data_IF_498561742438
#
_entry.id   IF_498561742438
#
_cell.length_a   1.000
_cell.length_b   1.000
_cell.length_c   1.000
_cell.angle_alpha   90.00
_cell.angle_beta   90.00
_cell.angle_gamma   90.00
#
_symmetry.space_group_name_H-M   'P 1'
#
loop_
_entity.id
_entity.type
_entity.pdbx_description
1 polymer ?
#
# COMPACT_ATOMS: atom_id res chain seq x y z
N UNK A 1 6.94 0.67 10.08
CA UNK A 1 8.34 1.86 11.34
C UNK A 1 7.38 1.12 12.50
N UNK A 2 5.88 1.92 13.00
CA UNK A 2 5.82 1.93 14.35
C UNK A 2 5.05 0.77 14.78
N UNK A 3 4.78 -0.81 14.20
CA UNK A 3 4.71 -2.03 14.25
C UNK A 3 6.12 -2.50 14.96
N UNK A 4 7.42 -2.20 13.94
CA UNK A 4 8.86 -2.16 14.54
C UNK A 4 8.71 -1.96 15.85
N UNK A 5 9.00 -0.78 16.16
CA UNK A 5 9.33 0.05 17.48
C UNK A 5 8.46 -0.35 18.47
N UNK A 6 7.12 -0.61 18.59
CA UNK A 6 6.35 -1.11 19.43
C UNK A 6 6.84 -2.41 19.74
N UNK A 7 7.27 -3.69 18.93
CA UNK A 7 7.87 -4.69 19.05
C UNK A 7 9.03 -4.62 19.83
N UNK A 8 9.84 -3.77 19.61
CA UNK A 8 11.26 -3.65 20.25
C UNK A 8 10.59 -3.00 21.52
N UNK A 9 10.00 -2.32 22.15
CA UNK A 9 9.31 -1.69 23.50
C UNK A 9 8.68 -3.31 23.91
N UNK A 10 7.90 -3.76 23.19
CA UNK A 10 7.67 -5.31 23.82
C UNK A 10 9.01 -6.17 24.46
N UNK A 11 9.78 -6.28 23.66
CA UNK A 11 10.88 -6.82 23.88
C UNK A 11 11.94 -6.51 25.36
N UNK A 12 11.67 -4.93 25.27
CA UNK A 12 13.16 -4.59 26.21
C UNK A 12 11.69 -4.76 27.82
N UNK A 13 10.35 -4.54 27.82
CA UNK A 13 9.72 -5.03 29.13
C UNK A 13 9.63 -6.04 29.18
N UNK A 14 9.77 -7.27 28.52
CA UNK A 14 10.02 -8.37 28.90
C UNK A 14 11.52 -9.10 29.66
N UNK A 15 12.39 -8.15 28.86
CA UNK A 15 13.86 -8.08 28.95
C UNK A 15 13.96 -7.55 30.80
N UNK A 16 13.48 -6.44 30.84
CA UNK A 16 13.24 -5.91 32.14
C UNK A 16 12.78 -7.23 33.30
N UNK A 17 11.69 -7.48 33.00
CA UNK A 17 10.71 -9.08 33.50
C UNK A 17 11.75 -9.88 33.81
N UNK A 18 13.12 -9.96 33.17
CA UNK A 18 13.97 -11.14 34.10
C UNK A 18 13.92 -12.21 32.26
N UNK A 19 12.72 -12.30 31.67
CA UNK A 19 12.37 -13.20 30.64
C UNK A 19 13.52 -13.81 29.91
N UNK A 20 14.16 -14.98 30.20
CA UNK A 20 15.69 -15.42 29.65
C UNK A 20 15.50 -15.97 28.63
N UNK A 21 14.07 -16.11 27.88
CA UNK A 21 14.12 -16.25 26.86
C UNK A 21 14.10 -15.60 25.30
N UNK A 22 13.47 -14.20 25.93
CA UNK A 22 13.91 -13.05 24.98
C UNK A 22 14.94 -12.72 25.00
N UNK A 23 15.89 -12.39 25.86
CA UNK A 23 16.76 -11.85 26.30
C UNK A 23 17.74 -12.43 25.04
N UNK A 24 17.73 -14.28 25.53
CA UNK A 24 19.18 -15.47 25.35
C UNK A 24 18.91 -14.90 23.19
N UNK A 25 17.11 -14.76 22.92
CA UNK A 25 16.61 -14.42 21.53
C UNK A 25 17.49 -13.63 21.05
N UNK A 26 16.93 -11.87 21.61
CA UNK A 26 17.58 -10.89 21.17
C UNK A 26 19.18 -10.58 21.17
N UNK A 27 19.56 -11.13 21.89
CA UNK A 27 20.98 -11.34 21.77
C UNK A 27 21.59 -12.53 20.93
N UNK A 28 21.29 -13.42 20.53
CA UNK A 28 21.22 -14.07 18.93
C UNK A 28 20.91 -13.33 18.11
N UNK A 29 19.87 -12.62 17.93
CA UNK A 29 19.46 -11.72 16.81
C UNK A 29 20.55 -10.84 16.24
N UNK A 30 20.67 -9.53 17.46
CA UNK A 30 21.65 -8.75 16.82
C UNK A 30 23.20 -9.28 16.73
N UNK A 31 23.51 -10.79 16.95
CA UNK A 31 24.93 -10.88 17.08
C UNK A 31 25.79 -11.16 18.54
N UNK A 32 25.35 -11.07 19.09
CA UNK A 32 26.39 -10.80 20.58
C UNK A 32 27.05 -12.22 20.75
N UNK A 33 28.14 -11.77 21.61
CA UNK A 33 28.59 -13.75 22.19
C UNK A 33 27.71 -14.31 22.92
N UNK A 34 28.17 -15.57 22.90
CA UNK A 34 27.38 -16.44 23.52
C UNK A 34 27.49 -15.90 25.65
N UNK A 35 28.27 -15.71 25.48
CA UNK A 35 29.10 -14.93 26.77
C UNK A 35 28.65 -13.46 27.52
N UNK A 36 28.21 -12.77 26.50
CA UNK A 36 27.12 -11.66 26.15
C UNK A 36 26.80 -10.95 27.53
N UNK A 37 26.68 -9.70 28.33
CA UNK A 37 26.12 -9.26 29.36
C UNK A 37 24.68 -8.45 28.77
N UNK A 38 24.77 -8.08 27.43
CA UNK A 38 24.05 -7.02 26.33
C UNK A 38 22.99 -7.19 27.22
N UNK A 39 21.76 -6.48 27.33
CA UNK A 39 20.15 -6.43 27.42
C UNK A 39 19.37 -5.42 27.19
N UNK A 40 18.80 -5.94 26.39
CA UNK A 40 17.68 -5.01 25.11
C UNK A 40 16.54 -4.34 25.80
N UNK A 41 17.42 -3.21 26.81
CA UNK A 41 16.49 -2.92 27.60
C UNK A 41 15.93 -1.26 26.87
N UNK A 42 17.44 -0.68 26.00
CA UNK A 42 17.14 0.71 25.14
C UNK A 42 16.58 0.03 24.01
N UNK A 43 15.09 0.38 23.88
CA UNK A 43 14.31 0.14 22.51
C UNK A 43 15.04 1.10 21.83
N UNK A 44 15.20 2.14 21.94
CA UNK A 44 15.93 2.51 20.25
C UNK A 44 17.38 1.79 19.98
N UNK A 45 18.04 1.76 20.97
CA UNK A 45 19.34 1.11 20.90
C UNK A 45 19.22 -0.36 19.98
N UNK A 46 18.20 -0.90 20.91
CA UNK A 46 18.13 -2.36 19.66
C UNK A 46 17.45 -2.10 18.78
N UNK A 47 16.51 -1.63 18.49
CA UNK A 47 15.75 -1.38 17.37
C UNK A 47 16.64 -1.18 15.94
N UNK A 48 17.86 -0.23 16.59
CA UNK A 48 18.90 0.39 15.31
C UNK A 48 19.91 -0.76 15.08
N UNK A 49 20.23 -2.21 15.81
CA UNK A 49 20.17 -3.29 15.41
C UNK A 49 19.92 -3.91 14.38
N UNK A 50 18.72 -4.13 14.41
CA UNK A 50 17.63 -5.09 13.37
C UNK A 50 16.64 -4.14 12.57
N UNK A 51 16.48 -2.69 12.96
CA UNK A 51 15.61 -2.25 11.73
C UNK A 51 16.34 -1.29 10.90
N UNK A 52 16.84 -1.76 10.01
CA UNK A 52 17.16 -0.74 9.05
C UNK A 52 15.91 0.05 7.89
N UNK A 53 16.11 1.16 7.86
CA UNK A 53 14.89 2.17 6.83
C UNK A 53 16.12 2.51 5.81
N UNK A 54 15.40 2.72 4.81
CA UNK A 54 15.99 3.27 3.31
C UNK A 54 14.89 4.28 2.09
N UNK A 55 15.30 5.26 2.68
CA UNK A 55 14.73 6.36 1.56
C UNK A 55 15.07 6.76 0.50
N UNK A 56 14.36 6.22 -0.92
CA UNK A 56 15.17 5.61 -2.45
C UNK A 56 13.99 7.21 -2.78
N UNK A 57 15.36 8.08 -3.12
CA UNK A 57 14.84 9.27 -3.67
C UNK A 57 14.88 9.32 -5.36
N UNK A 58 13.66 9.99 -5.92
CA UNK A 58 14.01 10.58 -7.34
C UNK A 58 14.21 11.76 -7.65
N UNK A 59 15.89 12.76 -7.78
CA UNK A 59 15.68 13.84 -8.09
C UNK A 59 14.94 14.35 -8.76
N UNK A 60 14.62 15.19 -8.98
CA UNK A 60 13.77 16.13 -9.52
C UNK A 60 11.92 15.72 -9.59
N UNK A 61 11.48 14.54 -8.49
CA UNK A 61 10.24 13.85 -8.59
C UNK A 61 10.18 14.04 -6.91
N UNK A 62 11.28 13.87 -5.96
CA UNK A 62 10.89 13.10 -4.53
C UNK A 62 10.77 14.76 -4.24
N UNK A 63 10.26 15.09 -2.92
CA UNK A 63 10.27 15.81 -2.24
C UNK A 63 11.30 16.30 -1.39
N UNK A 64 11.43 17.43 -0.50
CA UNK A 64 12.13 17.28 0.76
C UNK A 64 11.31 17.07 2.02
N UNK A 65 10.39 17.20 1.68
CA UNK A 65 9.63 16.99 2.79
C UNK A 65 9.07 15.59 3.56
N UNK A 66 8.94 14.60 2.28
CA UNK A 66 8.89 13.21 2.23
C UNK A 66 9.83 12.70 3.27
N UNK A 67 11.60 13.27 2.59
CA UNK A 67 12.37 12.75 2.65
C UNK A 67 13.04 13.17 4.47
N UNK A 68 12.28 14.54 4.96
CA UNK A 68 12.65 14.78 6.19
C UNK A 68 11.86 13.64 7.21
N UNK A 69 9.90 13.90 6.82
CA UNK A 69 9.61 12.58 7.22
C UNK A 69 9.53 11.28 8.11
N UNK A 70 10.64 10.77 6.53
CA UNK A 70 10.88 9.48 6.83
C UNK A 70 12.46 9.34 8.02
N UNK A 71 13.29 10.41 8.11
CA UNK A 71 14.37 10.55 8.56
C UNK A 71 13.75 10.70 9.98
N UNK A 72 13.03 11.47 10.18
CA UNK A 72 12.64 11.80 11.68
C UNK A 72 11.69 10.84 12.28
N UNK A 73 10.66 10.15 11.15
CA UNK A 73 10.07 8.38 11.88
C UNK A 73 11.54 8.02 12.45
N UNK A 74 12.03 7.69 11.57
CA UNK A 74 13.36 6.49 11.74
C UNK A 74 14.05 6.81 12.66
N UNK A 75 14.67 8.22 13.33
CA UNK A 75 15.11 8.60 14.84
C UNK A 75 14.30 8.27 15.83
N UNK A 76 12.75 8.67 15.35
CA UNK A 76 12.02 8.33 16.72
C UNK A 76 11.68 7.00 16.77
N UNK A 77 11.91 6.20 16.40
CA UNK A 77 11.89 4.57 15.94
C UNK A 77 13.26 4.19 16.35
N UNK A 78 14.45 4.84 16.65
CA UNK A 78 15.49 4.25 16.24
C UNK A 78 15.76 3.56 15.28
N UNK A 79 15.60 3.42 14.59
CA UNK A 79 16.17 2.64 13.17
C UNK A 79 17.71 2.95 12.35
N UNK A 80 18.23 2.30 12.20
CA UNK A 80 18.98 2.41 11.15
C UNK A 80 18.97 3.28 9.88
N UNK A 81 18.74 4.46 9.78
CA UNK A 81 18.62 5.31 8.28
C UNK A 81 19.16 4.93 7.95
N UNK A 82 18.96 5.08 6.22
CA UNK A 82 19.54 5.24 4.74
C UNK A 82 18.74 5.80 3.70
N UNK A 83 19.54 6.68 2.98
CA UNK A 83 18.97 7.68 2.00
C UNK A 83 19.68 7.16 1.02
N UNK A 84 19.16 6.75 -0.57
CA UNK A 84 19.66 6.90 -1.76
C UNK A 84 19.04 7.27 -3.01
N UNK A 85 19.35 7.57 -3.95
CA UNK A 85 19.20 7.71 -5.71
C UNK A 85 19.24 6.60 -5.92
N UNK A 86 17.56 6.66 -6.55
CA UNK A 86 17.38 6.08 -7.29
C UNK A 86 17.52 6.37 -9.25
N UNK A 87 17.54 7.81 -9.04
CA UNK A 87 17.86 8.39 -10.49
C UNK A 87 18.22 7.82 -11.78
N UNK A 88 19.84 7.98 -11.05
CA UNK A 88 21.00 7.55 -12.30
C UNK A 88 20.43 6.19 -12.88
N UNK A 89 20.12 4.93 -12.08
CA UNK A 89 19.39 3.96 -12.27
C UNK A 89 18.11 3.62 -13.27
N UNK A 90 17.43 4.79 -12.90
CA UNK A 90 15.60 5.12 -13.31
C UNK A 90 16.49 5.59 -15.16
N UNK A 91 17.69 6.37 -15.23
CA UNK A 91 17.71 6.77 -16.16
C UNK A 91 18.41 6.15 -17.34
N UNK A 92 19.29 5.10 -16.59
CA UNK A 92 19.89 3.97 -17.23
C UNK A 92 19.15 2.31 -18.13
N UNK A 93 17.81 2.73 -16.93
CA UNK A 93 16.91 2.09 -17.76
C UNK A 93 16.12 2.63 -18.98
N UNK A 94 15.52 4.20 -18.66
CA UNK A 94 14.92 4.81 -20.27
C UNK A 94 16.34 4.84 -21.20
N UNK A 95 17.75 4.99 -21.28
CA UNK A 95 18.69 4.94 -22.17
C UNK A 95 18.57 3.85 -22.83
N UNK A 96 18.11 2.18 -21.95
CA UNK A 96 18.28 1.10 -22.13
C UNK A 96 16.80 1.09 -23.39
N UNK A 97 16.05 1.49 -23.18
CA UNK A 97 14.77 1.56 -23.84
C UNK A 97 14.45 2.27 -25.15
N UNK A 98 14.90 3.58 -24.96
CA UNK A 98 15.32 4.82 -25.91
C UNK A 98 16.29 4.06 -26.94
N UNK A 99 17.41 3.69 -26.99
CA UNK A 99 18.18 2.36 -27.41
C UNK A 99 17.45 1.50 -28.11
N UNK A 100 16.82 0.59 -27.93
CA UNK A 100 16.44 -0.21 -28.29
C UNK A 100 15.09 -0.11 -29.29
N UNK A 101 14.27 1.12 -28.84
CA UNK A 101 13.08 0.74 -29.13
C UNK A 101 12.73 2.37 -30.10
N UNK A 102 14.15 3.07 -30.88
CA UNK A 102 14.29 4.40 -31.27
C UNK A 102 13.05 5.19 -30.73
N UNK A 103 12.67 4.81 -29.42
CA UNK A 103 11.61 6.06 -28.74
C UNK A 103 12.48 6.37 -27.41
N UNK A 104 11.66 7.28 -27.03
CA UNK A 104 12.33 8.04 -25.67
C UNK A 104 11.06 8.47 -24.68
N UNK A 105 10.67 7.74 -24.06
CA UNK A 105 9.28 7.91 -23.30
C UNK A 105 9.28 8.92 -22.37
N UNK A 106 8.31 9.80 -22.88
CA UNK A 106 8.09 10.56 -21.84
C UNK A 106 6.94 10.96 -20.87
N UNK A 107 7.41 11.42 -19.59
CA UNK A 107 5.57 11.99 -18.78
C UNK A 107 4.70 12.32 -19.46
N UNK A 108 3.23 12.45 -18.98
CA UNK A 108 2.09 12.83 -19.58
C UNK A 108 2.37 14.27 -19.45
N UNK A 109 2.73 15.02 -18.89
CA UNK A 109 3.16 16.26 -18.97
C UNK A 109 4.33 16.60 -19.26
N UNK A 110 4.75 15.76 -20.25
CA UNK A 110 5.80 16.06 -21.17
C UNK A 110 5.69 15.93 -22.30
N UNK A 111 3.91 15.88 -22.27
CA UNK A 111 3.66 15.48 -23.67
C UNK A 111 3.42 13.42 -24.62
N UNK A 112 3.96 13.33 -22.97
CA UNK A 112 4.04 11.75 -23.26
C UNK A 112 2.57 11.06 -23.27
N UNK A 113 1.87 9.73 -23.77
CA UNK A 113 1.05 9.00 -23.68
C UNK A 113 0.89 8.25 -22.26
N UNK A 114 -0.31 8.10 -22.03
CA UNK A 114 -0.54 7.63 -20.67
C UNK A 114 0.48 6.20 -20.83
N UNK A 115 -0.09 5.06 -21.02
CA UNK A 115 0.90 4.06 -21.17
C UNK A 115 2.63 4.42 -20.99
N UNK A 116 2.79 5.59 -21.63
CA UNK A 116 4.21 5.66 -21.22
C UNK A 116 4.67 6.61 -19.72
N UNK A 117 3.54 7.26 -19.52
CA UNK A 117 3.76 7.51 -17.87
C UNK A 117 3.67 6.64 -17.22
N UNK A 118 3.00 5.88 -16.98
CA UNK A 118 2.65 4.57 -16.13
C UNK A 118 3.60 3.70 -16.17
N UNK A 119 4.62 3.54 -17.39
CA UNK A 119 5.97 2.43 -17.99
C UNK A 119 7.07 3.98 -17.04
N UNK A 120 7.08 4.64 -16.87
CA UNK A 120 7.93 5.53 -16.61
C UNK A 120 8.18 5.37 -14.74
N UNK A 121 6.28 5.71 -14.32
CA UNK A 121 5.94 5.84 -12.87
C UNK A 121 6.40 4.14 -12.62
N UNK A 122 5.80 2.95 -13.26
CA UNK A 122 6.49 2.09 -12.84
C UNK A 122 8.10 1.46 -12.88
N UNK A 123 8.68 1.58 -13.93
CA UNK A 123 10.04 1.35 -13.65
C UNK A 123 10.57 2.32 -12.14
N UNK A 124 10.32 3.08 -11.64
CA UNK A 124 10.63 3.88 -10.39
C UNK A 124 10.45 2.73 -9.45
N UNK A 125 9.32 2.44 -9.20
CA UNK A 125 8.57 1.64 -8.33
C UNK A 125 9.28 0.12 -7.97
N UNK A 126 9.40 -0.47 -9.48
CA UNK A 126 10.47 -1.71 -9.51
C UNK A 126 12.13 -1.21 -9.11
N UNK A 127 12.81 -0.11 -9.44
CA UNK A 127 14.14 -0.12 -8.88
C UNK A 127 14.27 -0.29 -7.76
N UNK A 128 13.19 0.81 -7.06
CA UNK A 128 13.34 0.34 -5.19
C UNK A 128 13.28 -0.49 -4.90
N UNK A 129 12.25 -1.35 -5.63
CA UNK A 129 12.22 -3.22 -5.08
C UNK A 129 13.59 -3.60 -5.14
N UNK A 130 14.11 -3.83 -6.10
CA UNK A 130 15.54 -4.32 -6.07
C UNK A 130 16.60 -3.50 -5.55
N UNK A 131 16.46 -2.16 -5.87
CA UNK A 131 17.70 -2.00 -4.80
C UNK A 131 17.34 -2.10 -2.91
N UNK A 132 16.40 -1.96 -2.55
CA UNK A 132 15.61 -2.66 -1.30
C UNK A 132 16.23 -3.65 -0.97
N UNK A 133 15.92 -5.07 -1.98
CA UNK A 133 16.66 -6.28 -1.80
C UNK A 133 17.96 -6.52 -1.94
N UNK A 134 19.29 -5.72 -2.83
CA UNK A 134 20.38 -5.69 -2.48
C UNK A 134 20.66 -4.94 -1.40
N UNK A 135 19.89 -3.87 -0.97
CA UNK A 135 20.73 -3.54 0.20
C UNK A 135 20.61 -4.48 1.72
N UNK A 136 18.98 -5.04 1.40
CA UNK A 136 18.92 -6.08 2.67
C UNK A 136 19.88 -7.20 2.79
N UNK A 137 20.24 -7.99 1.57
CA UNK A 137 21.43 -9.13 1.93
C UNK A 137 23.29 -8.39 1.47
N UNK A 138 23.34 -6.76 1.43
CA UNK A 138 24.51 -6.73 1.62
C UNK A 138 24.50 -5.31 2.81
N UNK A 139 23.58 -5.45 3.72
CA UNK A 139 23.88 -4.45 4.63
C UNK A 139 24.32 -4.69 6.02
N UNK A 140 24.50 -6.36 5.91
CA UNK A 140 25.56 -6.75 6.97
C UNK A 140 26.55 -6.82 6.85
N UNK A 141 26.59 -7.79 5.75
CA UNK A 141 28.22 -7.86 5.09
C UNK A 141 29.00 -6.42 5.39
N UNK A 142 28.53 -5.34 4.48
CA UNK A 142 29.43 -4.06 4.74
C UNK A 142 29.30 -3.44 5.93
N UNK A 143 29.02 -3.95 7.43
CA UNK A 143 29.11 -3.72 8.77
C UNK A 143 29.68 -4.80 9.09
N UNK A 144 30.48 -5.86 8.14
CA UNK A 144 31.72 -6.70 8.94
C UNK A 144 30.55 -7.57 9.58
N UNK A 145 28.97 -8.07 9.86
CA UNK A 145 28.30 -8.80 10.45
C UNK A 145 27.94 -9.94 9.62
N UNK A 146 27.45 -11.20 10.20
CA UNK A 146 26.99 -12.41 9.34
C UNK A 146 25.26 -12.29 9.32
N UNK A 147 24.61 -12.42 8.74
CA UNK A 147 23.42 -12.67 8.67
C UNK A 147 22.43 -12.29 7.13
N UNK A 148 21.49 -11.73 7.21
CA UNK A 148 20.42 -11.56 6.55
C UNK A 148 19.05 -10.65 6.65
N UNK A 149 18.53 -9.80 6.15
CA UNK A 149 17.68 -8.80 6.46
C UNK A 149 16.36 -9.69 5.66
N UNK A 150 14.90 -9.78 6.13
CA UNK A 150 13.84 -9.69 6.50
C UNK A 150 12.89 -8.20 5.33
N UNK A 151 13.23 -7.63 4.21
CA UNK A 151 12.36 -7.24 3.63
C UNK A 151 11.13 -7.17 3.73
N UNK A 152 10.55 -5.71 4.58
CA UNK A 152 8.97 -5.49 5.07
C UNK A 152 8.12 -4.65 3.85
N UNK A 153 7.41 -5.67 3.62
CA UNK A 153 6.37 -4.88 2.50
C UNK A 153 5.23 -3.96 3.41
N UNK A 154 4.20 -3.07 2.73
CA UNK A 154 3.81 -1.85 2.86
C UNK A 154 2.45 -1.59 2.48
N UNK A 155 1.72 -2.35 1.55
CA UNK A 155 0.70 -2.80 0.78
C UNK A 155 -0.50 -2.73 1.65
N UNK A 156 -1.49 -2.08 1.72
CA UNK A 156 -2.49 -2.43 3.18
C UNK A 156 -3.45 -3.36 2.00
N UNK A 157 -4.61 -3.56 2.75
CA UNK A 157 -5.61 -4.34 2.86
C UNK A 157 -6.63 -3.78 1.26
N UNK A 158 -6.82 -2.32 1.49
CA UNK A 158 -7.81 -1.51 0.18
C UNK A 158 -7.09 -1.63 -0.75
N UNK A 159 -6.29 -1.10 -0.54
CA UNK A 159 -5.08 -1.36 -2.13
C UNK A 159 -5.15 -2.17 -2.69
N UNK A 160 -4.83 -3.36 -2.24
CA UNK A 160 -4.76 -5.19 -2.23
C UNK A 160 -6.43 -5.48 -3.13
N UNK A 161 -7.39 -4.52 -2.76
CA UNK A 161 -8.26 -5.28 -3.28
C UNK A 161 -8.72 -4.91 -4.69
N UNK A 162 -8.05 -2.90 -4.54
CA UNK A 162 -8.21 -2.56 -5.80
C UNK A 162 -7.39 -3.15 -6.60
N UNK A 163 -5.93 -3.50 -6.53
CA UNK A 163 -5.06 -3.95 -7.41
C UNK A 163 -4.09 -2.23 -7.68
N UNK A 164 -4.42 -1.54 -6.73
CA UNK A 164 -3.87 -0.26 -6.84
C UNK A 164 -2.08 0.01 -6.53
N UNK A 165 -1.27 -0.89 -7.38
CA UNK A 165 0.02 -1.05 -6.87
C UNK A 165 0.92 -1.19 -7.83
N UNK A 166 2.16 -1.11 -8.18
CA UNK A 166 2.83 -1.77 -9.48
C UNK A 166 3.46 -3.46 -9.17
N UNK A 167 3.18 -4.36 -10.00
CA UNK A 167 3.36 -5.96 -9.69
C UNK A 167 5.24 -5.52 -10.05
N UNK A 168 5.83 -6.39 -8.64
CA UNK A 168 7.38 -6.42 -8.55
C UNK A 168 7.50 -5.22 -8.06
N UNK A 169 6.86 -4.04 -7.35
CA UNK A 169 7.61 -2.76 -6.40
C UNK A 169 7.79 -3.02 -5.12
N UNK A 170 8.11 -2.43 -4.14
CA UNK A 170 7.55 -2.46 -2.67
C UNK A 170 6.80 -3.54 -1.90
N UNK A 171 5.56 -3.38 -3.02
CA UNK A 171 4.55 -4.43 -2.21
C UNK A 171 4.82 -5.11 -2.66
N UNK A 172 5.68 -6.35 -3.23
CA UNK A 172 6.25 -7.52 -3.31
C UNK A 172 8.05 -7.32 -2.25
N UNK A 173 7.77 -7.98 -1.33
CA UNK A 173 8.52 -8.23 -0.14
C UNK A 173 8.97 -9.75 0.84
N UNK A 174 9.18 -9.65 1.36
CA UNK A 174 9.20 -11.09 2.10
C UNK A 174 7.76 -11.62 2.78
N UNK A 175 7.86 -10.59 3.68
CA UNK A 175 6.73 -10.49 4.99
C UNK A 175 6.24 -8.83 4.58
N UNK A 176 4.49 -8.86 4.87
CA UNK A 176 3.61 -7.24 5.13
C UNK A 176 2.99 -7.66 6.50
N UNK A 177 3.39 -6.74 7.47
CA UNK A 177 2.98 -6.67 8.96
C UNK A 177 1.61 -5.86 8.62
N UNK A 178 1.24 -5.05 7.33
CA UNK A 178 0.21 -4.46 7.19
C UNK A 178 -0.33 -4.60 6.02
N UNK A 179 -0.68 -5.72 5.36
CA UNK A 179 -1.15 -6.17 4.23
C UNK A 179 -2.72 -6.52 4.73
N UNK A 180 -3.22 -7.01 5.89
CA UNK A 180 -4.15 -7.37 6.18
C UNK A 180 -5.09 -6.34 6.92
N UNK A 181 -4.60 -5.00 6.90
CA UNK A 181 -5.33 -3.87 8.13
C UNK A 181 -5.49 -2.62 6.72
N UNK A 182 -7.03 -2.27 7.17
CA UNK A 182 -7.37 -0.96 6.19
C UNK A 182 -6.99 0.03 6.31
N UNK A 183 -6.81 0.98 5.75
CA UNK A 183 -6.79 2.48 5.03
C UNK A 183 -6.22 3.24 6.76
N UNK A 184 -8.03 3.67 7.34
CA UNK A 184 -8.47 3.98 8.06
C UNK A 184 -7.85 3.48 8.90
N UNK A 185 -8.34 2.48 9.68
CA UNK A 185 -7.07 2.17 10.96
C UNK A 185 -5.79 1.99 10.66
N UNK A 186 -5.52 2.01 9.49
CA UNK A 186 -3.56 2.46 9.63
C UNK A 186 -3.39 3.69 10.21
N UNK A 187 -4.46 4.71 9.70
CA UNK A 187 -4.43 6.13 10.31
C UNK A 187 -4.47 6.35 11.75
N UNK A 188 -5.71 5.42 12.15
CA UNK A 188 -5.90 5.38 13.48
C UNK A 188 -4.67 4.60 14.28
N UNK A 189 -4.10 3.70 14.33
CA UNK A 189 -2.43 3.13 14.93
C UNK A 189 -2.07 4.31 14.28
N UNK A 190 -1.09 5.01 13.50
CA UNK A 190 -0.50 5.89 13.59
C UNK A 190 -0.70 7.04 14.52
N UNK A 191 -2.16 7.53 14.85
CA UNK A 191 -2.26 8.34 16.07
C UNK A 191 -1.88 8.19 17.26
N UNK A 192 -2.75 6.69 17.46
CA UNK A 192 -2.19 5.87 18.93
C UNK A 192 -0.64 5.66 18.48
N UNK A 193 -0.41 5.53 18.23
CA UNK A 193 1.31 5.50 17.61
C UNK A 193 2.13 6.97 18.27
N UNK A 194 1.59 7.67 17.66
CA UNK A 194 2.12 9.19 17.97
C UNK A 194 1.79 9.67 19.34
N UNK A 195 0.95 9.44 19.72
CA UNK A 195 0.49 9.72 21.11
C UNK A 195 0.97 8.96 22.57
N UNK A 196 1.17 7.27 22.19
CA UNK A 196 1.29 6.72 23.21
C UNK A 196 2.63 6.38 22.95
N UNK A 197 2.98 6.09 21.90
CA UNK A 197 4.37 5.39 21.35
C UNK A 197 5.63 6.54 21.60
N UNK A 198 5.21 7.97 21.61
CA UNK A 198 6.21 8.71 21.33
C UNK A 198 6.12 8.86 19.63
N UNK A 199 6.15 8.82 18.36
CA UNK A 199 6.38 8.46 17.31
C UNK A 199 5.51 9.59 16.83
N UNK A 200 6.07 11.19 17.24
CA UNK A 200 5.11 12.33 16.84
C UNK A 200 4.98 12.75 15.52
N UNK A 201 6.52 11.91 14.64
CA UNK A 201 6.32 12.11 13.04
C UNK A 201 5.39 11.86 12.29
N UNK A 202 4.56 10.58 12.89
CA UNK A 202 3.83 10.62 12.20
C UNK A 202 2.45 10.98 12.29
N UNK A 203 2.32 12.25 13.09
CA UNK A 203 1.00 13.09 12.85
C UNK A 203 1.51 13.92 11.47
N UNK A 204 2.16 14.42 11.59
CA UNK A 204 2.82 15.35 10.25
C UNK A 204 2.52 14.05 8.86
N UNK A 205 3.00 13.13 8.62
CA UNK A 205 2.72 12.41 8.15
C UNK A 205 1.57 11.68 7.20
N UNK A 206 0.80 11.65 8.76
CA UNK A 206 -1.04 11.08 8.11
C UNK A 206 -1.47 12.16 8.26
N UNK A 207 -1.52 13.79 8.28
CA UNK A 207 -1.48 14.70 7.64
C UNK A 207 -1.48 15.50 6.39
N UNK A 208 0.04 15.16 5.92
CA UNK A 208 0.38 15.08 4.64
C UNK A 208 -1.22 14.45 3.34
N UNK A 209 -1.17 15.37 2.38
CA UNK A 209 -1.91 15.01 0.99
C UNK A 209 -1.33 13.28 0.91
N UNK A 210 -1.92 12.11 0.54
CA UNK A 210 -1.30 10.72 -0.11
C UNK A 210 -1.53 10.95 -1.47
N UNK A 211 0.13 11.40 -1.52
CA UNK A 211 0.02 11.75 -3.58
C UNK A 211 1.72 10.77 -3.56
N UNK A 212 1.65 10.27 -5.02
CA UNK A 212 3.03 9.10 -5.23
C UNK A 212 3.81 10.16 -6.20
N UNK A 213 5.07 10.87 -5.54
CA UNK A 213 5.91 11.38 -6.40
C UNK A 213 6.70 10.95 -6.85
N UNK A 214 5.80 10.52 -8.23
CA UNK A 214 6.40 9.31 -9.29
C UNK A 214 6.54 10.02 -10.53
N UNK A 215 6.12 11.23 -10.62
CA UNK A 215 5.78 12.24 -11.71
C UNK A 215 6.41 13.70 -11.50
N UNK A 216 7.01 14.47 -12.72
CA UNK A 216 7.39 15.41 -12.41
C UNK A 216 5.88 16.75 -12.13
N UNK A 217 6.18 17.48 -10.44
CA UNK A 217 5.49 18.29 -10.43
C UNK A 217 5.83 19.65 -11.54
N UNK A 218 4.63 20.06 -12.16
CA UNK A 218 4.50 21.59 -12.39
C UNK A 218 4.76 22.53 -11.52
N UNK A 219 5.35 23.71 -11.09
CA UNK A 219 5.39 24.35 -10.40
C UNK A 219 3.58 25.00 -10.05
N UNK A 220 3.13 24.43 -9.27
CA UNK A 220 1.98 25.25 -8.14
C UNK A 220 0.61 24.13 -8.74
N UNK A 221 0.95 23.18 -9.42
CA UNK A 221 0.25 21.70 -9.36
C UNK A 221 0.20 20.92 -8.33
N UNK A 222 -0.86 20.39 -7.66
CA UNK A 222 -1.02 20.18 -6.43
C UNK A 222 -1.11 18.30 -7.34
N UNK A 223 -0.11 17.64 -6.23
CA UNK A 223 -0.28 16.03 -7.30
C UNK A 223 -1.48 15.19 -6.87
N UNK A 224 -1.87 14.47 -7.94
CA UNK A 224 -2.77 13.69 -7.72
C UNK A 224 -3.10 12.95 -6.69
N UNK A 225 -3.94 12.85 -5.87
CA UNK A 225 -4.27 11.68 -4.43
C UNK A 225 -4.94 10.71 -4.92
N UNK A 226 -4.35 9.49 -4.34
CA UNK A 226 -4.41 7.95 -4.90
C UNK A 226 -6.14 8.03 -4.90
N UNK A 227 -6.67 8.11 -4.06
CA UNK A 227 -8.48 8.48 -4.27
C UNK A 227 -8.58 8.79 -5.63
N UNK A 228 -8.17 10.17 -6.26
CA UNK A 228 -8.81 10.99 -7.46
C UNK A 228 -8.28 9.91 -8.87
N UNK A 229 -6.81 8.89 -8.49
CA UNK A 229 -6.27 8.21 -9.41
C UNK A 229 -7.25 6.80 -9.44
N UNK A 230 -7.82 6.14 -8.18
CA UNK A 230 -8.49 4.41 -8.09
C UNK A 230 -9.66 5.10 -8.50
N UNK A 231 -10.14 6.45 -8.55
CA UNK A 231 -11.33 7.04 -8.72
C UNK A 231 -12.89 6.50 -7.62
N UNK A 232 -12.34 6.08 -6.37
CA UNK A 232 -13.07 5.63 -5.57
C UNK A 232 -12.11 6.04 -4.09
N UNK A 233 -12.87 6.17 -3.27
CA UNK A 233 -12.11 6.57 -2.20
C UNK A 233 -11.92 5.35 -1.54
N UNK A 234 -11.33 5.16 -0.18
CA UNK A 234 -11.12 4.16 0.91
C UNK A 234 -12.05 3.78 1.60
N UNK A 235 -12.91 4.58 2.05
CA UNK A 235 -14.23 4.18 2.61
C UNK A 235 -15.23 3.41 1.75
N UNK A 236 -15.17 3.91 0.66
CA UNK A 236 -15.76 2.95 -0.62
C UNK A 236 -15.09 1.39 -0.85
N UNK A 237 -13.76 1.48 -0.84
CA UNK A 237 -13.22 0.25 -0.79
C UNK A 237 -13.38 -0.64 -0.26
N UNK A 238 -13.42 -0.21 1.22
CA UNK A 238 -13.61 -0.90 2.16
C UNK A 238 -15.20 -1.36 2.25
N UNK A 239 -16.08 -0.82 1.69
CA UNK A 239 -17.77 -1.49 1.67
C UNK A 239 -17.87 -2.32 0.42
N UNK A 240 -17.09 -2.01 -0.62
CA UNK A 240 -17.08 -2.99 -2.14
C UNK A 240 -16.26 -4.40 -1.52
N UNK A 241 -15.49 -3.95 -0.81
CA UNK A 241 -14.54 -4.92 -0.34
C UNK A 241 -15.45 -6.14 0.84
N UNK A 242 -16.14 -5.83 1.85
CA UNK A 242 -16.86 -6.38 2.36
C UNK A 242 -18.07 -6.96 2.15
N UNK A 243 -18.34 -6.20 1.24
CA UNK A 243 -19.47 -6.60 0.52
C UNK A 243 -19.22 -8.14 -0.60
N UNK A 244 -18.50 -7.49 -1.02
CA UNK A 244 -17.64 -8.86 -2.12
C UNK A 244 -17.09 -10.08 -1.44
N UNK A 245 -16.74 -10.32 -0.43
CA UNK A 245 -15.63 -10.91 0.72
C UNK A 245 -16.79 -11.48 1.54
N UNK A 246 -17.20 -11.09 2.45
CA UNK A 246 -18.08 -11.41 3.87
C UNK A 246 -19.48 -11.80 3.65
N UNK A 247 -20.15 -10.80 2.58
CA UNK A 247 -21.70 -10.65 1.99
C UNK A 247 -21.92 -11.42 0.87
N UNK A 248 -20.59 -12.23 0.24
CA UNK A 248 -20.30 -12.90 -0.72
C UNK A 248 -21.18 -12.72 -2.12
N UNK A 249 -21.16 -11.03 -2.04
CA UNK A 249 -22.30 -10.69 -3.32
C UNK A 249 -21.28 -9.97 -4.60
N UNK A 250 -21.84 -10.63 -5.90
CA UNK A 250 -21.32 -10.68 -7.12
C UNK A 250 -21.64 -9.07 -7.50
N UNK A 251 -21.44 -9.18 -8.81
CA UNK A 251 -22.02 -7.45 -9.84
C UNK A 251 -23.36 -6.97 -9.22
N UNK A 252 -24.53 -8.04 -9.23
CA UNK A 252 -25.88 -7.41 -9.38
C UNK A 252 -25.87 -7.33 -8.55
N UNK A 253 -26.04 -8.17 -6.98
CA UNK A 253 -26.09 -8.51 -5.79
C UNK A 253 -25.25 -6.93 -5.04
N UNK A 254 -24.45 -6.90 -5.45
CA UNK A 254 -23.99 -5.58 -4.89
C UNK A 254 -24.46 -4.19 -5.21
N UNK A 255 -24.79 -4.19 -6.47
CA UNK A 255 -25.92 -3.18 -7.32
C UNK A 255 -27.15 -3.17 -6.18
N UNK A 256 -27.96 -3.81 -6.15
CA UNK A 256 -28.74 -4.28 -5.41
C UNK A 256 -29.20 -3.62 -3.96
N UNK A 257 -27.35 -4.09 -3.54
CA UNK A 257 -27.55 -3.60 -2.11
C UNK A 257 -26.99 -1.98 -2.42
N UNK A 258 -26.54 -1.04 -2.55
CA UNK A 258 -26.11 -0.16 -2.70
C UNK A 258 -26.86 0.48 -3.32
N UNK A 259 -27.94 0.73 -4.38
CA UNK A 259 -29.45 1.25 -4.31
C UNK A 259 -29.70 1.22 -2.95
N UNK A 260 -29.56 0.47 -2.33
CA UNK A 260 -30.54 0.45 -0.61
C UNK A 260 -29.91 1.22 0.08
N UNK A 261 -28.50 1.62 0.25
CA UNK A 261 -27.74 1.82 0.96
C UNK A 261 -27.44 3.39 0.45
N UNK A 262 -27.35 3.76 -0.62
CA UNK A 262 -26.69 4.73 -1.10
C UNK A 262 -27.51 5.49 -1.76
N UNK A 263 -28.62 4.84 -2.20
CA UNK A 263 -29.75 5.61 -3.38
C UNK A 263 -29.83 6.67 -2.94
N UNK A 264 -31.34 7.30 -3.69
CA UNK A 264 -31.62 8.59 -3.64
C UNK A 264 -32.20 8.78 -2.20
N UNK A 265 -33.07 7.54 -1.34
CA UNK A 265 -33.78 7.89 -0.45
C UNK A 265 -32.43 7.77 1.12
N UNK A 266 -31.14 7.26 0.24
CA UNK A 266 -29.89 7.29 1.73
C UNK A 266 -29.83 9.02 2.18
N UNK A 267 -29.34 8.93 3.13
CA UNK A 267 -28.32 10.16 3.30
C UNK A 267 -27.25 10.39 2.15
N UNK A 268 -26.68 9.29 1.35
CA UNK A 268 -25.86 9.66 0.76
C UNK A 268 -26.23 10.37 -0.85
N UNK A 269 -27.53 9.59 -1.19
CA UNK A 269 -28.22 10.58 -2.35
C UNK A 269 -27.65 10.17 -3.39
N UNK A 270 -27.12 8.94 -4.12
CA UNK A 270 -26.62 9.09 -5.06
C UNK A 270 -27.94 8.54 -6.28
N UNK A 271 -27.84 8.97 -7.36
CA UNK A 271 -28.85 7.84 -8.77
C UNK A 271 -28.32 6.68 -8.60
N UNK A 272 -29.04 6.54 -9.25
CA UNK A 272 -28.94 4.48 -9.34
C UNK A 272 -27.81 4.82 -10.10
N UNK A 273 -27.91 5.31 -11.36
CA UNK A 273 -27.10 5.47 -12.19
C UNK A 273 -25.74 5.37 -11.42
N UNK A 274 -24.84 6.30 -10.65
CA UNK A 274 -24.27 6.35 -10.47
C UNK A 274 -23.74 5.35 -9.81
N UNK A 275 -24.24 4.75 -8.48
CA UNK A 275 -24.36 3.37 -7.86
C UNK A 275 -24.30 2.54 -8.83
N UNK A 276 -24.54 2.54 -10.19
CA UNK A 276 -24.07 0.97 -11.11
C UNK A 276 -22.89 1.27 -11.63
N UNK A 277 -22.47 3.10 -11.67
CA UNK A 277 -21.06 3.04 -12.34
C UNK A 277 -19.92 2.47 -11.48
N UNK A 278 -20.09 3.19 -10.53
CA UNK A 278 -19.31 2.52 -9.13
C UNK A 278 -19.17 1.19 -8.76
N UNK A 279 -19.60 0.24 -9.09
CA UNK A 279 -19.79 -0.70 -9.33
C UNK A 279 -19.36 -1.69 -10.09
N UNK A 280 -19.57 -1.05 -11.37
CA UNK A 280 -18.86 -1.22 -12.66
C UNK A 280 -17.63 -1.14 -12.76
N UNK A 281 -17.54 -0.08 -11.92
CA UNK A 281 -15.83 0.93 -12.25
C UNK A 281 -15.11 -0.42 -11.15
N UNK A 282 -15.59 -1.13 -9.66
CA UNK A 282 -14.92 -1.82 -9.21
C UNK A 282 -14.90 -3.07 -9.53
N UNK A 283 -15.39 -3.48 -10.14
CA UNK A 283 -15.53 -5.06 -10.19
C UNK A 283 -14.42 -5.09 -12.10
N UNK A 284 -14.77 -4.47 -12.64
CA UNK A 284 -13.72 -3.85 -13.93
C UNK A 284 -12.42 -3.86 -13.48
N UNK A 285 -12.17 -3.03 -12.65
CA UNK A 285 -10.42 -2.61 -11.92
C UNK A 285 -10.29 -3.91 -10.88
N UNK A 286 -11.13 -5.01 -10.25
CA UNK A 286 -10.59 -6.03 -9.47
C UNK A 286 -10.28 -6.91 -10.47
N UNK A 287 -10.98 -7.16 -11.69
CA UNK A 287 -10.76 -8.11 -12.42
C UNK A 287 -9.66 -8.36 -13.62
N UNK A 288 -9.38 -6.67 -14.15
CA UNK A 288 -8.28 -6.33 -14.47
C UNK A 288 -6.50 -6.40 -13.37
N UNK A 289 -7.12 -6.17 -12.47
CA UNK A 289 -5.38 -6.30 -11.63
C UNK A 289 -5.32 -7.99 -10.86
N UNK A 290 -6.95 -8.70 -11.05
CA UNK A 290 -6.66 -9.88 -9.92
C UNK A 290 -5.04 -10.69 -10.38
N UNK A 291 -4.69 -10.61 -11.05
CA UNK A 291 -3.29 -11.52 -11.40
C UNK A 291 -2.65 -10.57 -10.65
N UNK A 292 -2.14 -9.54 -10.16
CA UNK A 292 -1.22 -9.15 -9.23
C UNK A 292 -1.50 -9.58 -7.73
N UNK A 293 -2.47 -10.29 -7.45
CA UNK A 293 -2.90 -10.71 -5.90
C UNK A 293 -2.33 -12.57 -5.97
N UNK A 294 -1.76 -13.13 -7.17
CA UNK A 294 -1.41 -14.69 -7.25
C UNK A 294 0.52 -14.22 -6.52
N UNK A 295 0.81 -12.95 -6.82
CA UNK A 295 2.06 -12.88 -6.43
C UNK A 295 2.60 -11.72 -5.21
N UNK A 296 1.41 -11.16 -4.54
CA UNK A 296 1.54 -10.16 -3.63
C UNK A 296 2.39 -10.97 -2.27
N UNK A 297 2.74 -10.10 -1.56
CA UNK A 297 3.30 -10.35 -0.48
C UNK A 297 2.91 -11.09 0.59
N UNK A 298 2.94 -12.70 1.20
CA UNK A 298 2.24 -12.82 2.30
C UNK A 298 2.33 -11.55 3.18
N UNK A 299 0.83 -11.84 4.04
CA UNK A 299 0.65 -10.61 5.32
C UNK A 299 -0.11 -11.59 6.23
N UNK A 300 0.33 -10.49 7.53
CA UNK A 300 -0.75 -10.87 8.60
C UNK A 300 -2.50 -10.69 8.39
N UNK A 301 -2.50 -12.05 8.63
CA UNK A 301 -4.23 -11.84 8.36
C UNK A 301 -5.24 -11.04 9.81
N UNK A 302 -5.72 -9.94 9.50
CA UNK A 302 -6.08 -9.01 10.21
C UNK A 302 -8.01 -8.80 9.85
N UNK A 303 -7.99 -8.44 8.48
CA UNK A 303 -9.37 -8.03 8.06
C UNK A 303 -10.24 -9.45 7.58
N UNK A 304 -11.30 -9.84 8.19
CA UNK A 304 -12.34 -10.61 7.61
C UNK A 304 -12.75 -10.63 5.87
N UNK A 305 -12.39 -9.62 5.12
CA UNK A 305 -12.36 -9.24 3.80
C UNK A 305 -11.13 -8.88 2.94
N UNK A 306 -10.14 -9.95 3.55
CA UNK A 306 -8.37 -9.87 2.53
C UNK A 306 -8.63 -10.47 1.49
N UNK A 307 -8.19 -10.10 0.70
CA UNK A 307 -7.81 -10.60 -0.80
C UNK A 307 -7.22 -11.36 -1.23
N UNK A 308 -6.50 -12.23 -0.10
CA UNK A 308 -5.06 -13.21 -0.21
C UNK A 308 -5.56 -14.32 -1.03
N UNK A 309 -4.79 -14.55 -2.39
CA UNK A 309 -4.96 -15.23 -3.32
C UNK A 309 -4.65 -16.94 -2.42
N UNK A 310 -3.73 -16.79 -1.43
CA UNK A 310 -2.83 -18.14 -0.94
C UNK A 310 -3.91 -19.22 -0.30
N UNK A 311 -4.51 -18.67 0.67
CA UNK A 311 -5.47 -19.43 1.83
C UNK A 311 -6.71 -18.59 1.73
N UNK A 312 -7.27 -17.64 1.68
CA UNK A 312 -8.36 -17.20 2.29
C UNK A 312 -9.38 -16.66 1.37
N UNK A 313 -8.62 -16.02 0.10
CA UNK A 313 -10.27 -15.83 -1.08
C UNK A 313 -9.85 -16.33 -2.25
N UNK A 314 -9.66 -17.55 -2.26
CA UNK A 314 -9.56 -18.31 -3.52
C UNK A 314 -10.02 -18.20 -4.81
N UNK A 315 -9.44 -17.32 -5.97
CA UNK A 315 -10.40 -16.70 -6.87
C UNK A 315 -9.79 -17.04 -8.42
N UNK A 316 -10.54 -16.82 -9.28
CA UNK A 316 -9.71 -16.84 -10.80
C UNK A 316 -9.14 -15.57 -10.34
N UNK A 317 -8.02 -15.63 -11.83
CA UNK A 317 -7.16 -14.44 -11.85
C UNK A 317 -7.21 -13.61 -13.30
N UNK A 318 -7.87 -14.93 -13.54
CA UNK A 318 -8.32 -14.47 -15.42
C UNK A 318 -9.91 -14.57 -16.00
N UNK A 319 -10.15 -13.56 -15.73
CA UNK A 319 -11.54 -13.07 -15.71
C UNK A 319 -11.88 -12.21 -16.92
N UNK A 320 -13.16 -12.27 -17.37
CA UNK A 320 -13.96 -11.67 -18.43
C UNK A 320 -13.88 -10.29 -17.76
N UNK A 321 -13.03 -9.07 -18.16
CA UNK A 321 -13.21 -7.76 -17.53
C UNK A 321 -14.62 -6.85 -17.94
N UNK A 322 -14.90 -7.17 -19.11
CA UNK A 322 -16.44 -6.81 -19.45
C UNK A 322 -17.65 -7.30 -18.36
N UNK A 323 -17.48 -8.19 -17.79
CA UNK A 323 -18.58 -8.70 -16.87
C UNK A 323 -19.91 -8.81 -17.89
N UNK A 324 -20.39 -9.36 -18.83
CA UNK A 324 -21.09 -8.18 -20.34
C UNK A 324 -22.59 -8.94 -19.44
N UNK A 325 -22.67 -10.17 -19.18
CA UNK A 325 -23.87 -10.38 -18.69
C UNK A 325 -24.73 -9.49 -17.55
N UNK A 326 -23.62 -9.49 -16.29
CA UNK A 326 -23.93 -8.81 -14.87
C UNK A 326 -24.46 -7.74 -15.17
N UNK A 327 -23.45 -7.21 -16.17
CA UNK A 327 -23.62 -5.35 -16.10
C UNK A 327 -24.33 -5.13 -17.22
N UNK A 328 -25.04 -6.14 -18.41
CA UNK A 328 -26.45 -5.79 -18.79
C UNK A 328 -27.76 -6.12 -18.12
N UNK A 329 -27.38 -7.16 -16.99
CA UNK A 329 -28.63 -6.85 -15.78
C UNK A 329 -28.58 -5.51 -15.38
N UNK A 330 -27.53 -4.95 -14.45
CA UNK A 330 -27.25 -4.18 -14.32
C UNK A 330 -28.27 -2.78 -14.88
N UNK A 331 -28.28 -2.53 -15.95
CA UNK A 331 -28.15 -1.69 -17.04
C UNK A 331 -29.85 -1.68 -17.25
N UNK A 332 -30.11 -2.88 -17.63
CA UNK A 332 -31.86 -3.37 -17.44
C UNK A 332 -32.51 -3.15 -15.96
N UNK A 333 -31.68 -3.24 -14.74
CA UNK A 333 -32.54 -2.46 -13.94
C UNK A 333 -32.62 -1.04 -13.81
N UNK A 334 -31.23 -0.50 -13.65
CA UNK A 334 -31.09 0.75 -13.92
C UNK A 334 -32.41 1.66 -14.54
N UNK A 335 -32.87 0.95 -15.81
CA UNK A 335 -33.64 1.57 -16.79
C UNK A 335 -35.21 1.13 -16.22
N UNK A 336 -35.32 0.30 -15.55
CA UNK A 336 -36.71 0.04 -14.37
C UNK A 336 -36.78 0.94 -13.38
N UNK A 337 -35.76 1.18 -12.79
CA UNK A 337 -35.88 2.24 -11.45
C UNK A 337 -36.11 3.56 -11.69
N UNK A 338 -35.27 3.96 -13.18
CA UNK A 338 -35.83 5.29 -13.84
C UNK A 338 -37.55 5.39 -14.20
N UNK A 339 -38.28 3.79 -14.73
CA UNK A 339 -39.23 4.10 -15.30
C UNK A 339 -40.37 4.12 -13.58
N UNK A 340 -39.85 3.55 -12.65
CA UNK A 340 -40.67 3.51 -11.83
C UNK A 340 -40.89 4.53 -10.65
N UNK A 341 -39.25 5.02 -10.70
CA UNK A 341 -39.49 6.62 -9.80
C UNK A 341 -40.23 7.91 -10.66
N UNK A 342 -40.05 7.66 -12.12
CA UNK A 342 -40.81 8.78 -13.03
C UNK A 342 -42.41 8.70 -12.55
N UNK A 343 -42.66 7.42 -12.08
CA UNK A 343 -43.76 7.00 -12.38
C UNK A 343 -44.60 8.04 -10.38
N UNK A 344 -43.53 7.45 -9.34
CA UNK A 344 -43.82 7.92 -8.07
C UNK A 344 -43.79 9.64 -7.73
N UNK A 345 -43.23 10.30 -8.86
CA UNK A 345 -43.02 11.60 -8.60
C UNK A 345 -44.29 12.47 -9.31
N UNK A 346 -44.91 11.85 -10.37
CA UNK A 346 -46.06 12.76 -11.11
C UNK A 346 -47.32 12.25 -10.25
N UNK A 347 -47.59 11.24 -9.06
CA UNK A 347 -48.75 11.49 -7.64
C UNK A 347 -48.43 11.96 -6.95
#
# INVERSE_FOLDING_TARGET
>A
AAIVGSMCAMVAEEAASGNETVIRDARRIVGEPQDSTYLPLDVKAFAHRIFYTAYMANQGMSSSETEIRAAHLAEQVGAAHLKTDISGMVNEFKKAVTAALEFAPRFENEGGSVSEDLALQNIQARTRMALGYMLAQLLMASQNKKGFLLVLGSANVDEANRGYFTKYDCSSADINPIGGINKADLRSFCKYAAETLGFSALLDIISAAPTAELKPMEKGEQSQTDEADMGMTYEELRVFATLKKVERMGPVSMFERLVQEWGPHSTRGLSVAEAAKKVKHFFRNYAINRHKLTTLTPSVHAESYSPDDNRYDLRPFLYSVQWAFQFRRIDAMVKKYKKEWSKSVVK
#
